data_IF_819936268930
#
_entry.id   IF_819936268930
#
_cell.length_a   1.000
_cell.length_b   1.000
_cell.length_c   1.000
_cell.angle_alpha   90.00
_cell.angle_beta   90.00
_cell.angle_gamma   90.00
#
_symmetry.space_group_name_H-M   'P 1'
#
loop_
_entity.id
_entity.type
_entity.pdbx_description
1 polymer ?
#
# COMPACT_ATOMS: atom_id res chain seq x y z
N UNK A 1 -14.50 0.08 -7.65
CA UNK A 1 -14.03 -0.88 -7.48
C UNK A 1 -15.09 -1.88 -7.65
N UNK A 2 -14.96 -2.98 -8.13
CA UNK A 2 -16.12 -4.14 -8.21
C UNK A 2 -15.90 -5.60 -7.63
N UNK A 3 -14.88 -5.75 -7.45
CA UNK A 3 -14.07 -7.31 -6.68
C UNK A 3 -13.47 -6.88 -5.60
N UNK A 4 -13.38 -7.53 -4.56
CA UNK A 4 -12.39 -6.80 -3.37
C UNK A 4 -12.81 -8.02 -2.23
N UNK A 5 -11.32 -8.99 -2.14
CA UNK A 5 -10.59 -9.55 -1.79
C UNK A 5 -9.91 -8.82 -0.34
N UNK A 6 -10.96 -9.04 0.84
CA UNK A 6 -10.78 -8.70 2.05
C UNK A 6 -10.06 -10.09 2.42
N UNK A 7 -8.56 -9.98 3.16
CA UNK A 7 -7.72 -10.91 3.99
C UNK A 7 -8.37 -10.92 5.32
N UNK A 8 -9.00 -11.83 5.71
CA UNK A 8 -9.23 -11.74 7.47
C UNK A 8 -7.78 -12.43 8.22
N UNK A 9 -7.55 -12.37 9.37
CA UNK A 9 -6.65 -13.12 10.18
C UNK A 9 -7.67 -13.34 11.63
N UNK A 10 -8.14 -13.23 12.06
CA UNK A 10 -9.19 -13.99 13.26
C UNK A 10 -9.12 -12.62 13.94
N UNK A 11 -8.36 -11.45 14.14
CA UNK A 11 -7.83 -10.46 14.69
C UNK A 11 -9.59 -9.00 14.94
N UNK A 12 -9.23 -8.75 16.18
CA UNK A 12 -10.11 -7.49 16.02
C UNK A 12 -10.00 -6.53 15.30
N UNK A 13 -9.22 -6.13 14.02
CA UNK A 13 -9.25 -5.49 12.88
C UNK A 13 -9.65 -6.19 11.66
N UNK A 14 -10.58 -7.11 11.92
CA UNK A 14 -11.31 -7.64 10.35
C UNK A 14 -12.36 -7.13 10.39
N UNK A 15 -13.40 -6.50 11.85
CA UNK A 15 -14.10 -5.79 11.52
C UNK A 15 -14.18 -4.52 10.57
N UNK A 16 -13.33 -3.99 11.10
CA UNK A 16 -12.65 -2.51 10.81
C UNK A 16 -12.33 -2.64 9.01
N UNK A 17 -11.54 -4.06 8.31
CA UNK A 17 -11.25 -3.69 7.13
C UNK A 17 -12.50 -4.14 6.38
N UNK A 18 -13.19 -4.79 6.98
CA UNK A 18 -14.68 -5.43 6.33
C UNK A 18 -15.40 -4.17 6.12
N UNK A 19 -15.64 -3.42 7.37
CA UNK A 19 -16.29 -2.01 7.19
C UNK A 19 -15.64 -0.83 5.94
N UNK A 20 -14.24 -0.73 5.45
CA UNK A 20 -13.74 -0.37 4.73
C UNK A 20 -14.02 -0.79 2.84
N UNK A 21 -14.27 -2.31 3.04
CA UNK A 21 -14.53 -2.85 1.86
C UNK A 21 -16.12 -2.83 1.64
N UNK A 22 -16.88 -2.50 2.55
CA UNK A 22 -18.56 -2.06 2.30
C UNK A 22 -18.56 -0.66 1.98
N UNK A 23 -17.91 0.04 2.20
CA UNK A 23 -17.44 1.37 1.89
C UNK A 23 -17.20 1.79 0.72
N UNK A 24 -15.94 0.90 0.25
CA UNK A 24 -15.60 0.84 -1.23
C UNK A 24 -16.36 0.23 -2.30
N UNK A 25 -17.70 -0.56 -1.75
CA UNK A 25 -18.40 -1.05 -2.73
C UNK A 25 -20.47 -0.33 -2.62
N UNK A 26 -19.96 0.52 -1.54
CA UNK A 26 -21.33 0.71 -1.37
C UNK A 26 -22.26 1.89 -2.60
N UNK A 27 -21.44 2.26 -3.48
CA UNK A 27 -21.41 3.36 -4.33
C UNK A 27 -21.24 2.32 -5.86
N UNK A 28 -20.58 1.38 -6.12
CA UNK A 28 -20.68 0.30 -7.50
C UNK A 28 -21.28 -0.57 -7.35
N UNK A 29 -21.56 -1.40 -6.27
CA UNK A 29 -22.59 -2.91 -6.26
C UNK A 29 -21.40 -3.83 -6.93
N UNK A 30 -20.71 -3.78 -5.91
CA UNK A 30 -19.46 -4.56 -6.14
C UNK A 30 -19.18 -5.64 -5.45
N UNK A 31 -18.70 -6.57 -5.37
CA UNK A 31 -18.91 -8.07 -4.72
C UNK A 31 -17.72 -8.08 -3.94
N UNK A 32 -18.16 -8.80 -2.27
CA UNK A 32 -16.67 -8.83 -1.52
C UNK A 32 -16.33 -10.22 -1.47
N UNK A 33 -15.41 -10.64 -1.47
CA UNK A 33 -15.15 -12.42 -0.96
C UNK A 33 -14.01 -12.35 0.38
N UNK A 34 -14.20 -12.82 1.18
CA UNK A 34 -13.31 -12.80 2.46
C UNK A 34 -12.81 -14.39 2.11
N UNK A 35 -11.24 -13.73 2.69
CA UNK A 35 -10.49 -14.75 2.66
C UNK A 35 -9.73 -14.99 4.06
N UNK A 36 -10.13 -16.06 5.06
CA UNK A 36 -9.77 -15.91 6.14
C UNK A 36 -8.38 -17.13 6.25
N UNK A 37 -7.38 -16.68 6.71
CA UNK A 37 -6.13 -17.14 6.97
C UNK A 37 -6.10 -17.80 8.19
N UNK A 38 -5.81 -19.18 8.40
CA UNK A 38 -5.65 -19.48 9.94
C UNK A 38 -4.28 -20.85 9.50
N UNK A 39 -3.40 -20.40 10.80
CA UNK A 39 -2.35 -20.63 11.03
C UNK A 39 -2.29 -21.17 12.44
N UNK A 40 -1.35 -22.11 12.81
CA UNK A 40 -1.32 -22.17 14.13
C UNK A 40 0.62 -22.72 14.05
N UNK A 41 1.40 -22.52 15.10
CA UNK A 41 2.98 -22.90 15.12
C UNK A 41 2.98 -24.39 15.23
N UNK A 42 1.81 -24.98 15.67
CA UNK A 42 1.61 -26.68 16.20
C UNK A 42 1.29 -27.81 14.41
N UNK A 43 1.51 -26.75 13.39
CA UNK A 43 2.06 -27.61 12.14
C UNK A 43 3.48 -27.46 12.23
N UNK A 44 3.84 -26.56 12.27
CA UNK A 44 5.76 -26.75 12.28
C UNK A 44 6.35 -27.76 13.63
N UNK A 45 5.47 -27.93 14.43
CA UNK A 45 5.60 -28.62 15.99
C UNK A 45 5.39 -30.41 15.47
N UNK A 46 4.48 -30.38 15.08
CA UNK A 46 3.82 -31.25 14.20
C UNK A 46 5.15 -32.50 13.24
N UNK A 47 5.41 -31.31 12.00
CA UNK A 47 6.72 -31.80 11.23
C UNK A 47 7.67 -32.12 12.35
N UNK A 48 8.37 -31.76 13.43
CA UNK A 48 9.49 -32.24 14.08
C UNK A 48 9.19 -33.60 14.74
N UNK A 49 8.30 -33.65 15.46
CA UNK A 49 7.98 -34.78 16.50
C UNK A 49 6.73 -35.33 16.41
N UNK A 50 5.58 -35.12 14.96
CA UNK A 50 4.41 -35.71 15.33
C UNK A 50 3.98 -35.87 16.78
N UNK A 51 2.74 -35.77 16.12
CA UNK A 51 1.42 -35.91 17.59
C UNK A 51 0.33 -36.83 16.89
N UNK A 52 -0.17 -37.63 17.88
CA UNK A 52 -1.31 -38.53 17.22
C UNK A 52 -2.24 -36.92 17.12
N UNK A 53 -2.75 -36.60 17.67
CA UNK A 53 -3.84 -35.47 18.11
C UNK A 53 -3.73 -34.31 17.21
N UNK A 54 -2.92 -34.06 16.61
CA UNK A 54 -2.97 -32.75 15.26
C UNK A 54 -3.91 -32.63 13.99
N UNK A 55 -4.40 -33.54 13.79
CA UNK A 55 -5.63 -33.60 13.54
C UNK A 55 -7.16 -32.90 13.83
N UNK A 56 -7.30 -33.40 15.20
CA UNK A 56 -8.05 -32.96 15.94
C UNK A 56 -7.68 -31.68 16.44
N UNK A 57 -6.84 -30.98 16.86
CA UNK A 57 -6.11 -29.79 17.02
C UNK A 57 -6.40 -29.06 15.90
N UNK A 58 -6.05 -29.53 14.76
CA UNK A 58 -5.98 -28.63 13.48
C UNK A 58 -7.39 -28.35 13.31
N UNK A 59 -8.45 -29.29 13.39
CA UNK A 59 -10.06 -29.00 12.81
C UNK A 59 -10.37 -28.17 14.52
N UNK A 60 -10.02 -28.48 15.25
CA UNK A 60 -10.68 -27.42 16.38
C UNK A 60 -10.39 -26.00 15.86
N UNK A 61 -9.18 -25.65 15.61
CA UNK A 61 -8.40 -24.17 14.92
C UNK A 61 -9.53 -23.82 13.69
N UNK A 62 -9.45 -24.73 12.96
CA UNK A 62 -10.67 -24.55 11.46
C UNK A 62 -11.95 -24.07 12.03
N UNK A 63 -12.70 -24.59 13.19
CA UNK A 63 -14.18 -24.93 13.50
C UNK A 63 -13.45 -23.68 14.28
N UNK A 64 -12.90 -22.88 15.14
CA UNK A 64 -13.28 -21.81 15.78
C UNK A 64 -13.24 -20.40 15.12
N UNK A 65 -12.00 -20.80 13.56
CA UNK A 65 -12.39 -19.74 12.52
C UNK A 65 -13.15 -19.73 11.88
N UNK A 66 -13.73 -20.63 11.64
CA UNK A 66 -15.54 -20.76 11.37
C UNK A 66 -16.17 -20.15 12.02
N UNK A 67 -16.11 -20.09 12.80
CA UNK A 67 -17.27 -19.69 14.31
C UNK A 67 -16.94 -17.56 14.21
N UNK A 68 -15.71 -17.63 14.15
CA UNK A 68 -15.71 -16.28 13.87
C UNK A 68 -15.22 -15.48 12.58
N UNK A 69 -15.84 -16.19 11.87
CA UNK A 69 -16.25 -15.85 10.21
C UNK A 69 -17.69 -15.63 10.00
N UNK A 70 -18.24 -16.44 10.91
CA UNK A 70 -19.99 -16.32 10.60
C UNK A 70 -20.23 -15.00 11.84
N UNK A 71 -19.65 -14.81 12.90
CA UNK A 71 -19.90 -13.86 13.64
C UNK A 71 -19.96 -12.51 12.91
N UNK A 72 -18.63 -12.70 12.03
CA UNK A 72 -18.72 -11.33 11.09
C UNK A 72 -19.39 -10.81 10.31
N UNK A 73 -20.00 -12.57 9.23
CA UNK A 73 -20.73 -11.87 8.64
C UNK A 73 -22.31 -11.81 9.18
N UNK A 74 -22.67 -12.43 9.99
CA UNK A 74 -24.36 -12.05 10.92
C UNK A 74 -24.12 -10.43 11.20
N UNK A 75 -23.30 -10.10 11.57
CA UNK A 75 -22.64 -8.96 11.93
C UNK A 75 -23.08 -7.54 10.34
N UNK A 76 -22.66 -8.14 9.64
CA UNK A 76 -22.74 -7.23 7.89
C UNK A 76 -23.57 -7.75 7.01
N UNK A 77 -24.25 -8.91 7.59
CA UNK A 77 -24.99 -9.61 6.32
C UNK A 77 -24.72 -10.62 5.86
N UNK A 78 -25.24 -11.92 4.98
CA UNK A 78 -24.68 -12.97 4.42
C UNK A 78 -24.58 -12.82 3.41
N UNK A 79 -24.32 -11.99 2.37
CA UNK A 79 -24.08 -12.24 1.41
C UNK A 79 -22.75 -11.85 0.58
N UNK A 80 -21.71 -11.70 1.71
CA UNK A 80 -20.41 -12.46 1.37
C UNK A 80 -19.60 -13.84 0.76
N UNK A 81 -18.84 -13.85 0.03
CA UNK A 81 -18.53 -15.27 -0.55
C UNK A 81 -17.28 -15.14 0.11
N UNK A 82 -16.85 -17.15 0.82
CA UNK A 82 -15.57 -16.84 1.63
C UNK A 82 -14.67 -18.28 1.16
N UNK A 83 -13.69 -18.07 1.02
CA UNK A 83 -12.49 -18.74 1.63
C UNK A 83 -11.38 -18.74 2.92
N UNK A 84 -11.61 -20.56 3.56
CA UNK A 84 -10.30 -20.38 4.73
C UNK A 84 -9.63 -21.17 3.60
N UNK A 85 -8.17 -20.90 4.31
CA UNK A 85 -6.96 -21.72 3.97
C UNK A 85 -6.36 -21.71 5.16
N UNK A 86 -6.21 -22.67 5.39
CA UNK A 86 -5.27 -23.67 6.27
C UNK A 86 -3.72 -23.52 6.12
N UNK A 87 -2.51 -22.78 6.53
CA UNK A 87 -1.09 -23.05 6.01
C UNK A 87 -0.78 -21.29 6.57
N UNK A 88 0.87 -21.46 6.56
CA UNK A 88 1.90 -20.33 6.71
C UNK A 88 1.93 -19.47 5.97
N UNK A 89 2.30 -20.06 4.15
CA UNK A 89 2.53 -19.02 2.93
C UNK A 89 1.21 -18.29 2.56
N UNK A 90 0.23 -17.81 3.58
CA UNK A 90 -0.65 -17.09 3.28
C UNK A 90 -0.69 -16.50 2.06
N UNK A 91 0.09 -15.52 1.82
CA UNK A 91 0.48 -14.54 0.87
C UNK A 91 0.17 -15.25 -0.68
N UNK A 92 0.69 -16.40 -0.37
CA UNK A 92 0.61 -16.76 -1.77
C UNK A 92 -0.61 -17.44 -2.11
N UNK A 93 -1.67 -17.78 -1.03
CA UNK A 93 -2.64 -18.32 -1.61
C UNK A 93 -4.04 -16.91 -1.66
N UNK A 94 -3.48 -15.82 -1.32
CA UNK A 94 -4.20 -14.74 -1.02
C UNK A 94 -4.07 -14.16 -2.97
N UNK A 95 -2.88 -14.40 -3.37
CA UNK A 95 -2.54 -13.61 -4.23
C UNK A 95 -3.49 -14.70 -5.71
N UNK A 96 -3.23 -15.99 -5.43
CA UNK A 96 -3.70 -16.97 -6.16
C UNK A 96 -5.39 -17.19 -6.18
N UNK A 97 -6.12 -16.79 -4.91
CA UNK A 97 -7.60 -16.79 -4.91
C UNK A 97 -7.70 -14.74 -5.29
N UNK A 98 -7.09 -14.20 -5.18
CA UNK A 98 -7.44 -12.53 -6.20
C UNK A 98 -7.35 -12.53 -7.75
N UNK A 99 -6.16 -13.71 -8.02
CA UNK A 99 -6.24 -13.91 -9.26
C UNK A 99 -7.39 -15.07 -9.75
N UNK A 100 -7.81 -16.07 -9.13
CA UNK A 100 -8.96 -16.84 -9.40
C UNK A 100 -10.32 -15.76 -9.60
N UNK A 101 -10.65 -15.09 -8.66
CA UNK A 101 -11.65 -14.32 -8.55
C UNK A 101 -11.53 -13.07 -9.53
N UNK A 102 -10.42 -12.57 -10.22
CA UNK A 102 -10.02 -11.39 -10.93
C UNK A 102 -10.11 -9.94 -9.69
N UNK A 103 -10.30 -9.92 -8.31
CA UNK A 103 -9.77 -9.05 -7.74
C UNK A 103 -9.51 -7.84 -7.80
N UNK A 104 -9.93 -6.64 -8.19
CA UNK A 104 -9.88 -5.22 -8.18
C UNK A 104 -9.04 -4.62 -7.82
N UNK A 105 -9.12 -5.03 -6.08
CA UNK A 105 -8.29 -4.69 -5.03
C UNK A 105 -8.36 -5.54 -3.35
N UNK A 106 -7.22 -5.95 -3.18
CA UNK A 106 -6.95 -6.53 -1.35
C UNK A 106 -6.92 -5.68 -0.60
N UNK A 107 -7.68 -5.95 0.02
CA UNK A 107 -7.58 -5.23 1.73
C UNK A 107 -7.34 -6.08 2.74
N UNK A 108 -6.31 -5.65 3.63
CA UNK A 108 -5.74 -6.82 4.76
C UNK A 108 -5.50 -5.57 5.69
N UNK A 109 -5.57 -5.56 7.10
CA UNK A 109 -5.22 -5.08 8.24
C UNK A 109 -3.51 -5.18 8.23
N UNK A 110 -2.87 -4.78 8.65
CA UNK A 110 -1.55 -4.94 8.79
C UNK A 110 -1.55 -5.54 10.86
N UNK A 111 -1.27 -6.60 11.02
CA UNK A 111 -0.73 -6.78 12.38
C UNK A 111 -0.01 -6.13 12.91
N UNK A 112 -0.32 -5.80 14.45
CA UNK A 112 0.89 -5.18 15.12
C UNK A 112 1.56 -6.22 15.77
N UNK A 113 2.65 -6.84 15.90
CA UNK A 113 3.80 -7.93 15.69
C UNK A 113 4.56 -7.05 17.07
N UNK A 114 4.04 -7.35 17.99
CA UNK A 114 5.06 -6.87 19.82
C UNK A 114 6.01 -5.07 19.32
N UNK A 115 6.32 -5.16 20.64
CA UNK A 115 6.65 -3.81 21.13
C UNK A 115 8.00 -3.06 20.91
N UNK A 116 8.28 -3.51 19.46
CA UNK A 116 9.51 -2.97 18.73
C UNK A 116 8.65 -2.12 17.22
N UNK A 117 8.28 -1.06 17.85
CA UNK A 117 7.48 -0.03 16.75
C UNK A 117 8.17 0.18 15.50
N UNK A 118 9.29 -0.16 14.76
CA UNK A 118 9.82 0.10 13.73
C UNK A 118 9.60 -0.41 12.39
N UNK A 119 8.84 -1.44 12.53
CA UNK A 119 8.49 -2.62 11.32
C UNK A 119 6.97 -2.42 11.31
N UNK A 120 6.02 -1.78 10.37
CA UNK A 120 4.37 -1.72 10.61
C UNK A 120 4.39 -2.76 9.31
N UNK A 121 5.01 -3.40 8.88
CA UNK A 121 4.43 -4.46 7.93
C UNK A 121 5.60 -5.88 7.97
N UNK A 122 4.93 -7.22 7.72
CA UNK A 122 5.76 -8.27 8.19
C UNK A 122 6.36 -8.46 6.63
N UNK A 123 7.20 -9.43 6.60
CA UNK A 123 7.75 -10.24 5.07
C UNK A 123 6.61 -10.94 4.42
N UNK A 124 5.91 -11.37 5.11
CA UNK A 124 4.56 -11.41 4.07
C UNK A 124 3.98 -10.45 3.58
N UNK A 125 3.47 -9.71 4.43
CA UNK A 125 3.13 -8.30 4.05
C UNK A 125 3.80 -7.80 2.48
N UNK A 126 5.25 -7.50 2.43
CA UNK A 126 6.18 -7.64 1.63
C UNK A 126 5.82 -7.90 0.03
N UNK A 127 5.69 -9.35 1.00
CA UNK A 127 5.63 -10.50 -0.50
C UNK A 127 3.90 -10.07 -1.25
N UNK A 128 3.27 -10.06 -0.57
CA UNK A 128 1.65 -9.87 -0.99
C UNK A 128 1.82 -8.79 -1.73
N UNK A 129 2.55 -7.39 -1.23
CA UNK A 129 2.67 -6.50 -2.22
C UNK A 129 3.62 -6.58 -3.69
N UNK A 130 4.25 -7.63 -3.85
CA UNK A 130 5.21 -7.75 -4.45
C UNK A 130 4.70 -8.37 -5.20
N UNK A 131 4.12 -9.52 -5.26
CA UNK A 131 3.08 -10.63 -6.28
C UNK A 131 1.43 -10.66 -6.38
N UNK A 132 0.99 -9.36 -6.10
CA UNK A 132 -0.20 -9.37 -6.18
C UNK A 132 -0.26 -8.63 -7.78
N UNK A 133 -1.58 -9.13 -8.32
CA UNK A 133 -1.53 -8.56 -9.54
C UNK A 133 -2.46 -7.45 -9.62
N UNK A 134 -2.86 -7.00 -8.44
CA UNK A 134 -4.27 -5.88 -8.59
C UNK A 134 -3.46 -4.98 -7.10
N UNK A 135 -3.87 -3.78 -7.45
CA UNK A 135 -3.82 -3.07 -5.70
C UNK A 135 -3.77 -3.57 -4.29
N UNK A 136 -2.95 -3.39 -3.88
CA UNK A 136 -3.16 -4.06 -2.27
C UNK A 136 -3.58 -2.81 -1.59
N UNK A 137 -4.36 -3.23 -0.29
CA UNK A 137 -4.52 -1.95 0.86
C UNK A 137 -4.19 -2.41 1.91
N UNK A 138 -3.16 -1.74 2.66
CA UNK A 138 -2.90 -2.36 4.07
C UNK A 138 -2.99 -1.83 4.91
N UNK A 139 -3.93 -2.03 5.69
CA UNK A 139 -5.09 -1.31 6.71
C UNK A 139 -4.41 -0.94 8.49
N UNK A 140 -3.52 0.09 8.65
CA UNK A 140 -3.00 0.30 9.94
C UNK A 140 -3.69 0.47 10.84
N UNK A 141 -5.26 1.26 10.71
CA UNK A 141 -5.81 2.28 11.58
C UNK A 141 -6.75 1.07 12.00
N UNK A 142 -7.10 0.89 13.24
CA UNK A 142 -8.62 0.12 13.68
C UNK A 142 -9.58 0.60 14.04
N UNK A 143 -9.83 1.81 13.76
CA UNK A 143 -10.91 2.78 14.15
C UNK A 143 -10.70 4.72 14.33
N UNK A 144 -9.81 4.93 13.37
CA UNK A 144 -9.84 6.23 12.58
C UNK A 144 -10.20 6.32 11.33
N UNK A 145 -11.50 7.39 11.30
CA UNK A 145 -11.78 7.86 9.98
C UNK A 145 -10.13 8.74 9.17
N UNK A 146 -10.32 8.10 7.79
CA UNK A 146 -9.12 8.64 6.94
C UNK A 146 -9.77 9.85 6.39
N UNK A 147 -8.82 10.94 6.82
CA UNK A 147 -9.39 12.35 6.58
C UNK A 147 -8.78 12.81 5.53
N UNK A 148 -7.66 11.65 4.98
CA UNK A 148 -6.80 12.51 3.52
C UNK A 148 -6.15 11.20 3.00
N UNK A 149 -6.48 11.19 1.65
CA UNK A 149 -5.50 10.54 0.61
C UNK A 149 -4.31 11.17 0.20
N UNK A 150 -3.43 10.38 0.40
CA UNK A 150 -1.93 11.14 -0.48
C UNK A 150 -1.62 10.10 -1.48
N UNK A 151 -2.01 11.23 -2.94
CA UNK A 151 -1.07 10.20 -4.24
C UNK A 151 0.28 10.84 -4.00
N UNK A 152 1.82 9.63 -3.84
CA UNK A 152 2.76 10.00 -4.10
C UNK A 152 2.75 9.90 -5.69
N UNK A 153 2.95 10.82 -6.52
CA UNK A 153 3.37 11.11 -7.99
C UNK A 153 4.68 11.66 -8.15
N UNK A 154 5.46 11.16 -9.07
CA UNK A 154 6.54 11.47 -9.75
C UNK A 154 6.74 12.30 -10.43
N UNK A 155 7.16 13.22 -10.99
CA UNK A 155 7.34 14.55 -11.80
C UNK A 155 8.79 14.22 -12.46
N UNK A 156 9.67 13.71 -11.69
CA UNK A 156 11.50 13.51 -12.38
C UNK A 156 11.74 12.22 -13.48
N UNK A 157 10.36 11.72 -13.67
CA UNK A 157 10.39 10.01 -13.96
C UNK A 157 9.82 10.41 -15.39
N UNK A 158 11.19 10.19 -16.66
CA UNK A 158 10.64 10.28 -17.77
C UNK A 158 10.09 8.93 -18.99
N UNK A 159 10.24 7.46 -17.87
CA UNK A 159 10.04 6.55 -18.60
C UNK A 159 8.45 6.27 -18.62
N UNK A 160 8.02 5.57 -20.14
CA UNK A 160 6.21 6.01 -20.54
C UNK A 160 6.09 4.97 -19.01
N UNK A 161 6.53 3.62 -18.99
CA UNK A 161 6.19 3.06 -17.80
C UNK A 161 5.91 3.50 -16.50
N UNK A 162 6.68 4.46 -16.08
CA UNK A 162 6.47 4.97 -14.29
C UNK A 162 5.39 5.87 -14.86
N UNK A 163 5.26 6.78 -15.85
CA UNK A 163 4.33 7.75 -16.43
C UNK A 163 3.10 7.12 -16.20
N UNK A 164 2.93 5.77 -16.74
CA UNK A 164 1.14 5.14 -16.25
C UNK A 164 1.34 4.64 -15.29
N UNK A 165 2.15 4.10 -14.91
CA UNK A 165 2.39 3.88 -13.38
C UNK A 165 1.67 5.15 -12.47
N UNK A 166 2.20 6.54 -12.94
CA UNK A 166 1.93 7.45 -11.81
C UNK A 166 0.46 7.77 -11.85
N UNK A 167 0.25 7.72 -13.49
CA UNK A 167 -1.50 8.27 -13.53
C UNK A 167 -2.37 7.36 -12.96
N UNK A 168 -2.32 5.79 -12.98
CA UNK A 168 -2.52 4.88 -12.09
C UNK A 168 -2.60 5.20 -10.61
N UNK A 169 -1.87 5.89 -9.93
CA UNK A 169 -1.32 6.22 -8.54
C UNK A 169 -2.98 7.58 -8.52
N UNK A 170 -2.78 8.10 -9.24
CA UNK A 170 -3.68 8.91 -9.17
C UNK A 170 -5.00 8.99 -9.50
N UNK A 171 -5.51 7.97 -9.96
CA UNK A 171 -6.69 7.85 -10.47
C UNK A 171 -7.31 6.76 -9.32
N UNK A 172 -6.07 5.78 -8.41
CA UNK A 172 -6.65 5.29 -7.50
C UNK A 172 -6.81 5.72 -6.48
N UNK A 173 -6.07 7.12 -6.11
CA UNK A 173 -6.21 8.05 -4.88
C UNK A 173 -7.56 8.31 -5.05
N UNK A 174 -8.05 9.02 -6.28
CA UNK A 174 -9.26 9.80 -6.22
C UNK A 174 -10.33 9.02 -6.13
N UNK A 175 -9.75 7.98 -6.78
CA UNK A 175 -11.19 6.84 -6.07
C UNK A 175 -11.49 6.74 -4.91
N UNK A 176 -9.94 6.25 -4.08
CA UNK A 176 -10.29 6.28 -2.99
C UNK A 176 -10.85 7.36 -2.04
N UNK A 177 -10.33 8.30 -2.69
CA UNK A 177 -10.58 9.95 -1.65
C UNK A 177 -12.06 9.65 -1.90
N UNK A 178 -12.48 9.62 -2.97
CA UNK A 178 -14.32 10.01 -3.00
C UNK A 178 -14.44 9.11 -2.82
N UNK A 179 -14.54 7.51 -2.27
CA UNK A 179 -15.45 6.75 -1.73
C UNK A 179 -15.44 6.59 -0.20
N UNK A 180 -13.86 7.37 0.42
CA UNK A 180 -13.87 7.59 2.13
C UNK A 180 -14.51 8.95 2.20
N UNK A 181 -14.73 9.70 1.46
CA UNK A 181 -14.75 10.86 1.52
C UNK A 181 -14.25 12.25 2.30
N UNK A 182 -12.71 11.56 1.66
CA UNK A 182 -11.61 11.82 2.13
C UNK A 182 -10.86 13.09 1.20
N UNK A 183 -10.20 14.19 2.12
CA UNK A 183 -9.34 14.89 1.10
C UNK A 183 -8.06 14.26 -0.08
N UNK A 184 -8.35 14.49 -1.02
CA UNK A 184 -7.48 13.56 -1.87
C UNK A 184 -5.98 15.11 -1.85
N UNK A 185 -4.92 14.81 -1.55
CA UNK A 185 -3.84 15.13 -1.46
C UNK A 185 -2.69 14.69 -2.77
N UNK A 186 -2.33 15.26 -3.71
CA UNK A 186 -1.17 14.92 -4.65
C UNK A 186 -0.12 15.57 -4.27
N UNK A 187 1.25 14.49 -4.16
CA UNK A 187 2.62 15.14 -3.56
C UNK A 187 3.76 14.70 -4.43
N UNK A 188 4.60 15.50 -5.00
CA UNK A 188 5.61 15.09 -5.52
C UNK A 188 7.33 15.52 -4.53
N UNK A 189 8.00 14.50 -4.20
CA UNK A 189 9.26 14.83 -3.92
C UNK A 189 10.43 14.87 -4.81
N UNK A 190 10.98 15.99 -4.96
CA UNK A 190 12.70 16.10 -5.44
C UNK A 190 13.27 15.65 -4.42
N UNK A 191 14.68 15.30 -4.94
CA UNK A 191 15.84 15.27 -4.13
C UNK A 191 15.92 16.73 -3.47
N UNK A 192 16.63 16.06 -1.92
CA UNK A 192 16.95 17.75 -1.08
C UNK A 192 18.26 18.37 -1.73
N UNK A 193 19.22 17.58 -2.47
CA UNK A 193 20.59 17.75 -3.25
C UNK A 193 19.89 18.71 -4.41
N UNK A 194 19.02 19.04 -4.94
CA UNK A 194 18.69 19.48 -5.92
C UNK A 194 18.23 21.37 -5.60
N UNK A 195 17.78 21.33 -4.29
CA UNK A 195 17.32 22.60 -3.56
C UNK A 195 18.57 23.04 -2.73
N UNK A 196 19.11 22.27 -2.14
CA UNK A 196 20.49 22.74 -1.15
C UNK A 196 21.48 23.43 -1.56
N UNK A 197 21.82 24.95 -1.10
CA UNK A 197 22.91 25.55 -1.35
C UNK A 197 23.90 25.10 -0.51
N UNK A 198 23.49 23.96 0.42
CA UNK A 198 24.08 23.38 2.15
C UNK A 198 25.29 21.84 1.54
N UNK A 199 25.20 21.48 0.42
CA UNK A 199 25.82 20.40 -0.17
C UNK A 199 26.72 20.72 -0.46
N UNK A 200 27.08 21.60 -1.67
CA UNK A 200 28.65 21.95 -2.09
C UNK A 200 29.39 22.73 -1.18
N UNK A 201 29.96 22.26 0.06
CA UNK A 201 31.27 23.30 -0.07
C UNK A 201 32.08 23.48 -0.81
N UNK A 202 33.08 24.93 -0.36
CA UNK A 202 34.13 25.41 -1.62
C UNK A 202 34.09 24.15 -2.33
N UNK A 203 34.51 23.71 -3.67
CA UNK A 203 35.05 22.68 -4.87
C UNK A 203 36.43 23.72 -4.84
N UNK A 204 37.34 23.26 -4.53
CA UNK A 204 39.02 23.93 -4.90
C UNK A 204 38.81 24.26 -6.46
N UNK A 205 39.44 25.79 -6.87
CA UNK A 205 39.72 25.53 -8.27
C UNK A 205 38.13 26.31 -8.86
N UNK A 206 36.62 26.31 -8.54
CA UNK A 206 35.44 26.78 -9.24
C UNK A 206 35.14 28.26 -8.85
N UNK A 207 34.79 28.90 -9.27
CA UNK A 207 34.69 30.62 -8.75
C UNK A 207 33.06 30.47 -8.32
N UNK A 208 33.13 30.87 -7.11
CA UNK A 208 31.53 31.40 -6.58
C UNK A 208 30.70 31.42 -6.65
N UNK A 209 30.19 31.61 -8.54
CA UNK A 209 29.21 31.49 -9.45
C UNK A 209 28.58 30.20 -9.23
N UNK A 210 29.18 29.07 -8.77
CA UNK A 210 28.44 27.49 -8.98
C UNK A 210 27.15 27.52 -7.92
N UNK A 211 26.98 27.81 -6.20
CA UNK A 211 25.67 28.28 -5.66
C UNK A 211 24.66 28.45 -6.27
N UNK A 212 25.00 29.96 -7.00
CA UNK A 212 23.47 30.92 -7.31
C UNK A 212 23.15 29.67 -8.79
N UNK A 213 23.98 29.22 -9.89
CA UNK A 213 23.81 28.06 -10.77
C UNK A 213 22.47 27.53 -10.28
N UNK A 214 23.19 26.61 -8.97
CA UNK A 214 22.28 25.46 -8.60
C UNK A 214 21.15 25.85 -7.87
N UNK A 215 21.01 26.72 -7.25
CA UNK A 215 19.88 27.65 -6.88
C UNK A 215 18.61 27.66 -7.83
N UNK A 216 19.30 28.42 -9.00
CA UNK A 216 18.41 28.50 -9.91
C UNK A 216 17.78 27.33 -10.59
N UNK A 217 18.37 26.22 -10.89
CA UNK A 217 18.46 24.91 -10.90
C UNK A 217 17.46 24.15 -10.15
N UNK A 218 17.54 24.46 -9.04
CA UNK A 218 16.87 24.02 -8.26
C UNK A 218 14.95 24.48 -8.21
N UNK A 219 15.27 26.16 -8.38
CA UNK A 219 14.09 26.58 -8.33
C UNK A 219 13.59 25.87 -9.88
N UNK A 220 13.92 26.08 -10.79
CA UNK A 220 13.51 25.83 -12.22
C UNK A 220 13.07 24.04 -12.44
N UNK A 221 13.59 23.21 -11.47
CA UNK A 221 12.75 21.91 -10.90
C UNK A 221 11.94 22.01 -10.33
N UNK A 222 11.95 22.62 -9.64
CA UNK A 222 10.75 22.93 -8.76
C UNK A 222 9.27 23.08 -9.41
N UNK A 223 9.54 24.56 -10.39
CA UNK A 223 8.78 25.11 -11.24
C UNK A 223 8.17 23.75 -12.14
N UNK A 224 9.17 23.16 -12.65
CA UNK A 224 8.82 21.98 -13.87
C UNK A 224 8.21 20.60 -13.37
N UNK A 225 8.43 20.44 -12.24
CA UNK A 225 7.63 19.01 -11.52
C UNK A 225 6.39 19.86 -10.82
N UNK A 226 6.05 21.19 -10.56
CA UNK A 226 4.60 21.26 -10.16
C UNK A 226 3.75 21.82 -11.60
N UNK A 227 4.49 22.29 -13.12
CA UNK A 227 3.78 22.11 -14.36
C UNK A 227 2.87 20.93 -14.60
N UNK A 228 4.13 19.67 -14.62
CA UNK A 228 4.10 18.39 -14.92
C UNK A 228 3.05 17.47 -14.15
N UNK A 229 2.69 18.16 -12.68
CA UNK A 229 1.95 17.88 -12.00
C UNK A 229 0.29 18.34 -12.11
N UNK A 230 0.22 19.27 -12.43
CA UNK A 230 -1.22 20.22 -12.74
C UNK A 230 -1.34 19.40 -14.43
N UNK A 231 -0.55 19.69 -15.33
CA UNK A 231 -0.83 19.10 -16.69
C UNK A 231 -1.48 17.77 -16.69
N UNK A 232 -0.84 16.67 -15.64
CA UNK A 232 -1.50 15.41 -15.50
C UNK A 232 -2.97 15.31 -14.86
N UNK A 233 -2.92 16.05 -13.88
CA UNK A 233 -4.54 16.25 -13.14
C UNK A 233 -4.81 16.20 -14.14
N UNK A 234 -4.88 18.00 -14.88
CA UNK A 234 -6.12 18.25 -15.89
C UNK A 234 -6.06 17.31 -17.07
N UNK A 235 -4.89 16.06 -17.57
CA UNK A 235 -5.79 15.42 -18.51
C UNK A 235 -6.51 14.33 -17.69
N UNK A 236 -6.44 13.77 -16.30
CA UNK A 236 -6.65 13.05 -15.79
C UNK A 236 -8.28 13.64 -15.41
N UNK A 237 -8.67 14.87 -15.53
CA UNK A 237 -10.05 15.42 -14.79
C UNK A 237 -9.86 15.23 -13.30
N UNK A 238 -8.96 15.46 -12.63
CA UNK A 238 -8.76 14.91 -11.32
C UNK A 238 -8.52 16.65 -11.10
N UNK A 239 -9.35 16.35 -9.67
CA UNK A 239 -9.21 17.80 -8.88
C UNK A 239 -8.86 17.53 -7.58
N UNK A 240 -7.73 17.82 -7.41
CA UNK A 240 -7.13 17.36 -5.69
C UNK A 240 -7.25 18.65 -4.65
N UNK A 241 -7.50 18.40 -3.38
CA UNK A 241 -8.13 19.25 -2.48
C UNK A 241 -6.27 20.17 -2.10
N UNK A 242 -5.46 19.44 -2.59
CA UNK A 242 -3.58 20.00 -2.28
C UNK A 242 -2.67 19.21 -2.98
N UNK A 243 -1.91 20.11 -3.72
CA UNK A 243 -1.33 19.96 -4.99
C UNK A 243 0.26 20.61 -4.08
N UNK A 244 0.97 19.53 -3.66
CA UNK A 244 2.59 20.13 -3.46
C UNK A 244 3.62 19.57 -4.01
N UNK A 245 4.54 20.31 -4.26
CA UNK A 245 6.13 19.68 -4.67
C UNK A 245 7.05 20.11 -3.32
N UNK A 246 7.54 19.00 -2.59
CA UNK A 246 8.16 18.91 -1.55
C UNK A 246 9.72 18.59 -2.23
N UNK A 247 10.70 19.47 -1.28
CA UNK A 247 12.10 18.77 -1.64
C UNK A 247 12.64 18.25 -0.36
N UNK A 248 12.86 16.98 -0.34
CA UNK A 248 13.77 16.13 1.31
C UNK A 248 14.22 14.77 0.66
N UNK A 249 13.80 13.82 1.74
CA UNK A 249 14.04 12.46 1.55
C UNK A 249 12.68 11.97 1.55
N UNK A 250 12.33 11.29 0.14
CA UNK A 250 10.93 10.99 -0.25
C UNK A 250 10.55 10.10 0.75
N UNK A 251 10.96 9.34 1.59
CA UNK A 251 10.16 8.86 2.74
C UNK A 251 9.46 9.66 3.84
N UNK A 252 10.63 10.35 4.09
CA UNK A 252 10.37 11.42 5.11
C UNK A 252 9.06 12.48 4.71
N UNK A 253 9.06 13.23 3.66
CA UNK A 253 7.96 14.14 3.02
C UNK A 253 6.57 13.45 3.05
N UNK A 254 6.76 12.19 2.53
CA UNK A 254 5.25 11.31 2.38
C UNK A 254 4.91 11.14 3.51
N UNK A 255 5.99 10.24 4.42
CA UNK A 255 5.54 10.12 6.31
C UNK A 255 4.63 11.33 6.85
N UNK A 256 5.32 12.27 6.66
CA UNK A 256 4.95 14.14 6.99
C UNK A 256 3.30 14.17 6.69
N UNK A 257 3.10 13.63 5.06
CA UNK A 257 2.22 14.83 4.16
C UNK A 257 0.75 13.33 4.76
N UNK A 258 1.38 12.47 4.89
CA UNK A 258 0.14 11.25 5.47
C UNK A 258 0.15 11.68 7.04
N UNK A 259 0.90 11.73 7.46
CA UNK A 259 0.26 11.83 8.67
C UNK A 259 0.07 10.72 9.47
N UNK A 260 -0.36 10.73 10.61
CA UNK A 260 -1.40 9.62 11.58
C UNK A 260 -2.54 8.92 10.70
N UNK A 261 -3.42 9.55 10.39
CA UNK A 261 -5.00 9.62 10.17
C UNK A 261 -4.96 9.34 8.43
N UNK A 262 -4.27 9.58 7.73
CA UNK A 262 -4.12 9.73 6.09
C UNK A 262 -3.51 8.09 5.27
N UNK A 263 -3.72 7.85 4.60
CA UNK A 263 -3.52 6.99 3.55
C UNK A 263 -2.62 7.13 2.14
N UNK A 264 -1.51 6.36 2.34
CA UNK A 264 -0.54 6.71 1.15
C UNK A 264 -0.89 5.89 0.08
N UNK A 265 -1.47 6.38 -1.01
CA UNK A 265 -1.21 6.22 -2.48
C UNK A 265 0.05 5.63 -2.96
N UNK A 266 0.68 4.70 -3.27
CA UNK A 266 2.08 4.52 -4.13
C UNK A 266 2.02 3.75 -4.97
N UNK A 267 3.06 3.98 -6.14
CA UNK A 267 3.21 2.96 -7.10
C UNK A 267 4.44 1.90 -6.66
N UNK A 268 4.57 0.59 -7.02
CA UNK A 268 4.92 -0.29 -7.17
C UNK A 268 5.54 -0.87 -8.42
N UNK A 269 6.59 -0.28 -9.19
CA UNK A 269 7.06 -0.92 -10.25
C UNK A 269 7.60 -2.06 -10.12
N UNK A 270 6.49 -2.99 -10.21
CA UNK A 270 6.54 -4.73 -10.13
C UNK A 270 7.25 -5.35 -11.53
N UNK A 271 8.57 -5.60 -11.62
CA UNK A 271 9.14 -5.57 -13.00
C UNK A 271 8.23 -6.82 -13.73
N UNK A 272 7.61 -6.76 -14.82
CA UNK A 272 6.85 -7.76 -15.41
C UNK A 272 7.34 -8.66 -15.86
N UNK A 273 9.17 -8.51 -16.21
CA UNK A 273 9.98 -9.40 -17.42
C UNK A 273 11.40 -9.78 -16.79
N UNK A 274 11.62 -10.03 -15.40
CA UNK A 274 13.20 -10.40 -15.63
C UNK A 274 13.17 -12.05 -14.76
N UNK A 275 13.99 -12.69 -16.11
CA UNK A 275 14.10 -13.95 -15.51
C UNK A 275 14.64 -14.21 -13.92
N UNK A 276 13.94 -15.14 -13.39
CA UNK A 276 13.92 -15.61 -12.06
C UNK A 276 15.09 -15.82 -11.34
N UNK A 277 15.99 -15.32 -11.73
CA UNK A 277 17.22 -15.06 -10.84
C UNK A 277 17.46 -13.75 -9.78
N UNK A 278 16.70 -12.16 -10.65
CA UNK A 278 16.92 -11.22 -10.41
C UNK A 278 15.68 -10.89 -9.56
N UNK A 279 14.39 -11.76 -9.41
CA UNK A 279 13.36 -11.58 -8.91
C UNK A 279 13.41 -10.88 -6.87
N UNK A 280 14.32 -11.00 -6.87
CA UNK A 280 14.51 -10.57 -5.32
C UNK A 280 14.80 -9.14 -5.00
N UNK A 281 14.34 -8.38 -6.02
CA UNK A 281 15.31 -6.70 -5.89
C UNK A 281 14.19 -5.49 -5.96
N UNK A 282 12.81 -6.14 -6.74
CA UNK A 282 11.58 -5.40 -7.55
C UNK A 282 10.79 -4.61 -6.84
N UNK A 283 10.91 -4.52 -5.18
CA UNK A 283 9.99 -3.27 -5.09
C UNK A 283 11.08 -2.40 -4.99
N UNK A 284 10.55 -1.42 -5.44
CA UNK A 284 11.56 -0.02 -6.04
C UNK A 284 11.90 0.53 -4.30
N UNK A 285 13.22 0.68 -4.26
CA UNK A 285 13.93 0.84 -2.84
C UNK A 285 13.69 2.19 -2.49
N UNK A 286 12.66 3.27 -2.83
CA UNK A 286 12.05 4.10 -2.58
C UNK A 286 10.49 4.34 -2.08
N UNK A 287 9.88 2.99 -2.58
CA UNK A 287 8.52 2.63 -2.61
C UNK A 287 8.56 2.16 -1.34
N UNK A 288 9.58 0.71 -0.96
CA UNK A 288 9.83 -0.04 0.69
C UNK A 288 9.80 1.12 1.10
N UNK A 289 11.11 1.95 1.56
CA UNK A 289 11.42 2.77 2.10
C UNK A 289 10.19 3.82 2.78
N UNK A 290 9.71 3.90 1.96
CA UNK A 290 8.10 5.22 2.09
C UNK A 290 6.97 3.89 2.86
N UNK A 291 7.03 3.21 2.19
CA UNK A 291 5.70 2.23 3.28
C UNK A 291 6.09 1.86 4.62
N UNK A 292 7.85 1.86 4.83
CA UNK A 292 7.98 1.65 6.28
C UNK A 292 8.13 2.60 6.85
N UNK A 293 8.48 3.97 6.53
CA UNK A 293 7.82 5.10 7.36
C UNK A 293 6.33 5.97 7.56
N UNK A 294 5.68 5.17 7.08
CA UNK A 294 4.44 6.10 7.06
C UNK A 294 3.43 5.33 8.16
N UNK A 295 3.07 5.75 8.95
CA UNK A 295 2.18 5.54 9.68
C UNK A 295 0.29 5.17 9.80
N UNK A 296 -0.14 5.91 8.88
CA UNK A 296 -1.40 5.54 8.28
C UNK A 296 -1.26 4.24 7.55
N UNK A 297 -2.46 4.32 6.56
CA UNK A 297 -2.56 3.47 5.74
C UNK A 297 -1.97 3.65 4.29
N UNK A 298 -1.79 2.17 3.59
CA UNK A 298 -0.90 1.99 2.63
C UNK A 298 -1.60 1.31 1.55
N UNK A 299 -2.22 2.09 0.04
CA UNK A 299 -2.48 1.51 -0.95
C UNK A 299 -1.33 1.70 -2.35
N UNK A 300 -0.94 0.20 -2.22
CA UNK A 300 0.09 0.04 -3.52
C UNK A 300 -0.30 -0.50 -4.50
N UNK A 301 -0.47 0.65 -5.78
CA UNK A 301 -0.82 0.33 -7.32
C UNK A 301 0.23 -0.33 -7.98
N UNK A 302 0.10 -1.48 -8.96
CA UNK A 302 0.79 -1.89 -9.60
C UNK A 302 1.01 -1.85 -11.01
#
# INVERSE_FOLDING_TARGET
MKNILVVLDGSSSDEYVLEQAIQLTANSGGDIHLFMTVYDSIEELNRYVGFDNYPEVKQSLLDEAEVKLRRLTDKFGDHFSSTMHWGRRWHFHVVNEANKISADLVIKAVQKHSRIAEFLHTPEDLHLLRDASCPVWLVNHSKSHIDRVVAAFSTLDETEDHRLLGERVLLKANDLAAALGAELHVVSVIPAWLNSQAIIGPVPGMPGQFPSMLADVGEQALDRAEEVMHKTLRKLGINANVTEVRSGFVEVELAEAVGKTGALVIGSAAARKITAKVASKLFGNTSEKAIHHVRGDVLVVH
#
